data_IF_636896225167
#
_entry.id   IF_636896225167
#
_cell.length_a   1.000
_cell.length_b   1.000
_cell.length_c   1.000
_cell.angle_alpha   90.00
_cell.angle_beta   90.00
_cell.angle_gamma   90.00
#
_symmetry.space_group_name_H-M   'P 1'
#
loop_
_entity.id
_entity.type
_entity.pdbx_description
1 polymer ?
#
# COMPACT_ATOMS: atom_id res chain seq x y z
N UNK A 1 3.94 49.60 -4.64
CA UNK A 1 3.70 48.59 -5.79
C UNK A 1 5.08 47.46 -5.85
N UNK A 2 6.20 48.11 -5.57
CA UNK A 2 7.66 47.22 -5.74
C UNK A 2 7.42 46.24 -4.54
N UNK A 3 7.14 46.82 -3.14
CA UNK A 3 6.89 45.78 -2.12
C UNK A 3 5.66 44.55 -2.35
N UNK A 4 4.98 44.57 -3.09
CA UNK A 4 3.78 43.61 -3.10
C UNK A 4 4.82 42.67 -4.56
N UNK A 5 4.90 42.97 -5.49
CA UNK A 5 5.67 42.30 -6.04
C UNK A 5 6.65 41.48 -5.74
N UNK A 6 7.99 42.27 -4.74
CA UNK A 6 9.20 41.33 -3.61
C UNK A 6 8.62 40.18 -3.05
N UNK A 7 7.42 40.10 -2.51
CA UNK A 7 6.26 39.44 -1.57
C UNK A 7 6.23 39.03 -2.23
N UNK A 8 5.54 38.71 -3.75
CA UNK A 8 4.80 37.67 -4.58
C UNK A 8 5.85 36.86 -5.21
N UNK A 9 7.11 38.09 -5.48
CA UNK A 9 8.55 37.14 -5.82
C UNK A 9 9.22 35.70 -4.86
N UNK A 10 8.82 36.43 -3.36
CA UNK A 10 9.32 36.01 -2.14
C UNK A 10 8.39 33.94 -2.09
N UNK A 11 7.04 34.07 -2.12
CA UNK A 11 6.24 33.43 -2.34
C UNK A 11 6.53 32.26 -3.31
N UNK A 12 7.12 32.84 -4.74
CA UNK A 12 7.36 31.57 -5.52
C UNK A 12 8.83 31.05 -5.73
N UNK A 13 9.92 31.24 -4.90
CA UNK A 13 10.95 31.26 -4.22
C UNK A 13 10.96 29.54 -3.94
N UNK A 14 11.79 28.30 -5.13
CA UNK A 14 11.68 26.86 -4.80
C UNK A 14 13.18 26.62 -3.93
N UNK A 15 12.39 25.79 -2.71
CA UNK A 15 11.60 25.10 -3.04
C UNK A 15 10.42 25.92 -2.39
N UNK A 16 8.96 25.57 -2.39
CA UNK A 16 7.79 26.12 -2.39
C UNK A 16 7.27 25.80 -0.75
N UNK A 17 7.21 27.11 -0.38
CA UNK A 17 6.83 26.74 1.40
C UNK A 17 5.58 27.10 1.93
N UNK A 18 4.65 27.95 1.27
CA UNK A 18 3.40 28.43 1.62
C UNK A 18 2.52 27.16 1.38
N UNK A 19 1.98 26.37 2.15
CA UNK A 19 1.17 25.29 2.40
C UNK A 19 0.02 25.97 1.16
N UNK A 20 -0.57 27.11 1.06
CA UNK A 20 -1.91 26.84 0.03
C UNK A 20 -1.66 26.86 -0.74
N UNK A 21 -0.20 27.12 -1.30
CA UNK A 21 0.40 27.34 -2.59
C UNK A 21 0.59 25.75 -3.06
N UNK A 22 1.30 25.12 -2.49
CA UNK A 22 1.73 23.42 -2.00
C UNK A 22 0.31 22.42 -2.61
N UNK A 23 -0.84 23.17 -1.50
CA UNK A 23 -1.85 22.39 -1.60
C UNK A 23 -2.53 22.80 -3.30
N UNK A 24 -2.40 23.69 -3.54
CA UNK A 24 -3.35 24.49 -5.26
C UNK A 24 -2.53 23.49 -6.30
N UNK A 25 -0.92 23.69 -5.88
CA UNK A 25 -0.26 22.83 -7.15
C UNK A 25 -0.65 21.05 -7.36
N UNK A 26 -0.44 21.25 -6.09
CA UNK A 26 -0.52 19.68 -6.27
C UNK A 26 -2.32 19.15 -6.48
N UNK A 27 -3.90 19.64 -6.70
CA UNK A 27 -4.75 19.72 -6.81
C UNK A 27 -4.48 20.17 -8.53
N UNK A 28 -3.74 21.42 -9.00
CA UNK A 28 -3.59 21.45 -10.06
C UNK A 28 -2.98 20.01 -11.04
N UNK A 29 -2.00 19.41 -10.25
CA UNK A 29 -1.74 18.38 -10.75
C UNK A 29 -2.38 17.19 -11.01
N UNK A 30 -3.10 16.85 -9.90
CA UNK A 30 -4.43 15.97 -9.63
C UNK A 30 -4.99 16.02 -10.98
N UNK A 31 -5.52 17.08 -11.09
CA UNK A 31 -6.68 17.39 -12.57
C UNK A 31 -5.81 17.21 -13.46
N UNK A 32 -4.64 17.53 -14.04
CA UNK A 32 -3.97 17.84 -15.04
C UNK A 32 -3.36 16.79 -15.62
N UNK A 33 -2.74 16.17 -14.86
CA UNK A 33 -2.00 14.69 -15.17
C UNK A 33 -2.39 14.08 -15.77
N UNK A 34 -3.51 13.33 -15.41
CA UNK A 34 -4.25 12.32 -15.80
C UNK A 34 -4.76 12.75 -17.58
N UNK A 35 -4.95 13.39 -17.21
CA UNK A 35 -5.67 14.50 -18.66
C UNK A 35 -4.41 14.80 -19.71
N UNK A 36 -3.53 15.15 -19.55
CA UNK A 36 -2.26 15.09 -20.63
C UNK A 36 -1.90 13.95 -20.51
N UNK A 37 -1.59 12.84 -19.72
CA UNK A 37 -1.07 11.74 -19.96
C UNK A 37 -1.93 10.53 -20.73
N UNK A 38 -3.29 10.82 -20.70
CA UNK A 38 -4.43 10.03 -21.51
C UNK A 38 -4.15 10.29 -22.99
N UNK A 39 -3.43 11.74 -23.98
CA UNK A 39 -3.41 12.07 -25.08
C UNK A 39 -2.19 10.81 -24.95
N UNK A 40 -0.83 10.44 -24.30
CA UNK A 40 0.00 9.08 -24.77
C UNK A 40 -0.30 7.87 -24.03
N UNK A 41 -1.71 7.47 -23.86
CA UNK A 41 -2.46 6.52 -23.47
C UNK A 41 -1.44 5.52 -22.41
N UNK A 42 -1.09 6.64 -21.59
CA UNK A 42 -0.24 6.26 -20.34
C UNK A 42 -1.61 6.24 -19.32
N UNK A 43 -1.67 5.19 -17.95
CA UNK A 43 -2.32 5.40 -16.89
C UNK A 43 -2.73 6.50 -16.37
N UNK A 44 -3.52 6.84 -15.76
CA UNK A 44 -3.71 8.58 -14.89
C UNK A 44 -2.95 8.23 -13.62
N UNK A 45 -2.83 7.00 -13.11
CA UNK A 45 -1.91 6.61 -11.67
C UNK A 45 -0.51 6.96 -12.24
N UNK A 46 0.03 6.29 -13.16
CA UNK A 46 1.33 6.50 -13.54
C UNK A 46 1.91 8.26 -13.87
N UNK A 47 0.78 8.22 -14.60
CA UNK A 47 1.02 10.21 -14.50
C UNK A 47 1.55 10.85 -13.30
N UNK A 48 0.73 10.30 -12.27
CA UNK A 48 0.52 11.10 -11.05
C UNK A 48 1.90 10.79 -10.75
N UNK A 49 2.76 9.84 -10.20
CA UNK A 49 3.80 9.14 -10.27
C UNK A 49 4.88 10.06 -10.81
N UNK A 50 5.14 10.14 -12.08
CA UNK A 50 5.97 10.72 -13.17
C UNK A 50 5.50 12.15 -12.49
N UNK A 51 4.66 13.01 -12.19
CA UNK A 51 4.26 14.27 -11.49
C UNK A 51 5.58 14.51 -10.27
N UNK A 52 5.25 13.03 -9.17
CA UNK A 52 5.69 13.41 -8.22
C UNK A 52 7.43 13.06 -8.47
N UNK A 53 7.83 12.68 -9.14
CA UNK A 53 9.51 12.60 -9.62
C UNK A 53 9.85 13.58 -10.39
N UNK A 54 9.17 14.44 -11.23
CA UNK A 54 9.43 15.75 -11.98
C UNK A 54 9.59 17.48 -10.83
N UNK A 55 8.28 17.17 -9.90
CA UNK A 55 8.13 18.27 -8.92
C UNK A 55 8.89 17.74 -7.80
N UNK A 56 9.66 16.90 -7.49
CA UNK A 56 10.01 16.02 -5.70
C UNK A 56 11.46 16.88 -5.45
N UNK A 57 12.08 16.08 -4.58
CA UNK A 57 13.31 17.00 -3.77
C UNK A 57 14.57 16.61 -5.42
N UNK A 58 14.44 15.29 -5.85
CA UNK A 58 15.21 14.68 -6.62
C UNK A 58 14.96 15.48 -7.89
N UNK A 59 13.74 15.89 -8.43
CA UNK A 59 13.39 16.53 -9.79
C UNK A 59 13.74 17.52 -9.86
N UNK A 60 12.70 18.42 -10.14
CA UNK A 60 13.20 20.33 -10.09
C UNK A 60 12.90 20.96 -9.09
N UNK A 61 12.97 20.21 -7.77
CA UNK A 61 13.08 20.51 -6.46
C UNK A 61 12.15 21.88 -6.56
N UNK A 62 10.40 21.76 -6.72
CA UNK A 62 9.72 22.31 -6.46
C UNK A 62 8.40 22.00 -5.48
N UNK A 63 8.77 21.03 -4.78
CA UNK A 63 8.16 20.43 -3.27
C UNK A 63 9.07 20.25 -3.02
N UNK A 64 9.23 20.14 -1.67
CA UNK A 64 9.95 19.45 -0.25
C UNK A 64 8.44 18.36 0.30
N UNK A 65 9.51 17.57 0.79
CA UNK A 65 8.65 16.30 1.59
C UNK A 65 8.15 16.98 2.72
N UNK A 66 7.22 17.90 2.43
CA UNK A 66 6.76 17.96 4.14
C UNK A 66 6.14 17.13 4.82
N UNK A 67 5.76 17.83 6.19
CA UNK A 67 4.53 16.84 6.85
C UNK A 67 3.59 17.26 6.81
N UNK A 68 3.19 18.42 5.97
CA UNK A 68 1.56 18.11 5.56
C UNK A 68 1.47 16.95 4.00
N UNK A 69 2.50 17.51 3.46
CA UNK A 69 2.55 16.35 2.09
C UNK A 69 2.45 14.85 2.55
N UNK A 70 3.43 14.75 4.04
CA UNK A 70 3.62 12.91 4.29
C UNK A 70 2.19 12.79 5.27
N UNK A 71 1.76 13.56 5.92
CA UNK A 71 0.43 13.79 6.57
C UNK A 71 -0.72 12.94 5.17
N UNK A 72 -0.54 14.11 4.35
CA UNK A 72 -1.82 13.82 2.99
C UNK A 72 -1.40 12.26 2.16
N UNK A 73 -0.28 12.03 2.17
CA UNK A 73 0.21 10.61 1.46
C UNK A 73 0.17 9.49 2.44
N UNK A 74 0.42 9.86 3.71
CA UNK A 74 -0.21 8.78 4.73
C UNK A 74 -1.78 8.08 4.93
N UNK A 75 -2.64 9.15 4.55
CA UNK A 75 -3.58 9.01 4.12
C UNK A 75 -4.26 8.68 3.34
N UNK A 76 -3.79 9.16 2.17
CA UNK A 76 -3.80 8.21 0.82
C UNK A 76 -3.61 6.52 0.97
N UNK A 77 -2.36 6.30 1.32
CA UNK A 77 -2.19 5.38 1.46
C UNK A 77 -2.75 3.98 2.69
N UNK A 78 -3.36 4.59 3.82
CA UNK A 78 -4.39 4.32 4.66
C UNK A 78 -5.52 3.86 3.63
N UNK A 79 -6.26 4.80 3.23
CA UNK A 79 -7.22 4.73 1.99
C UNK A 79 -7.54 3.83 1.38
N UNK A 80 -6.62 3.70 0.68
CA UNK A 80 -6.34 2.43 -0.49
C UNK A 80 -6.51 1.52 -0.46
N UNK A 81 -5.86 0.77 1.01
CA UNK A 81 -5.83 -0.28 1.85
C UNK A 81 -7.40 -0.37 2.58
N UNK A 82 -7.83 0.65 3.12
CA UNK A 82 -8.83 0.61 3.80
C UNK A 82 -10.18 0.12 2.49
N UNK A 83 -10.06 0.77 1.66
CA UNK A 83 -11.07 0.35 0.30
C UNK A 83 -10.69 -1.21 -0.66
N UNK A 84 -10.17 -1.08 -0.51
CA UNK A 84 -9.01 -2.80 -0.57
C UNK A 84 -10.16 -4.00 0.77
N UNK A 85 -9.60 -3.83 1.83
CA UNK A 85 -10.60 -4.32 2.24
C UNK A 85 -12.12 -4.86 2.77
N UNK A 86 -12.98 -3.11 2.20
CA UNK A 86 -14.18 -2.89 1.96
C UNK A 86 -14.72 -3.49 0.65
N UNK A 87 -13.75 -3.74 -0.49
CA UNK A 87 -14.10 -4.34 -1.60
C UNK A 87 -14.11 -6.18 -1.75
N UNK A 88 -13.53 -6.63 -1.19
CA UNK A 88 -12.93 -7.82 -0.64
C UNK A 88 -14.43 -8.59 -0.58
N UNK A 89 -14.90 -9.73 -1.74
CA UNK A 89 -15.40 -10.88 -1.64
C UNK A 89 -15.54 -11.53 -0.20
N UNK A 90 -16.04 -11.16 0.47
CA UNK A 90 -16.25 -12.22 1.87
C UNK A 90 -16.06 -13.52 1.49
N UNK A 91 -17.13 -13.42 1.01
CA UNK A 91 -17.55 -15.20 0.81
C UNK A 91 -16.86 -15.93 -0.60
N UNK A 92 -16.25 -15.53 -1.64
CA UNK A 92 -15.14 -16.12 -2.21
C UNK A 92 -14.21 -16.08 -1.35
N UNK A 93 -13.56 -15.06 -0.43
CA UNK A 93 -12.16 -15.40 0.26
C UNK A 93 -12.71 -16.49 1.64
N UNK A 94 -13.62 -16.80 1.77
CA UNK A 94 -14.05 -17.98 2.66
C UNK A 94 -13.83 -19.37 2.35
N UNK A 95 -14.56 -18.89 0.63
CA UNK A 95 -14.81 -20.40 0.01
C UNK A 95 -13.38 -20.47 0.18
N UNK A 96 -12.38 -19.67 -0.79
CA UNK A 96 -10.98 -20.10 -1.35
C UNK A 96 -9.67 -19.82 -0.02
N UNK A 97 -10.18 -19.84 1.45
CA UNK A 97 -8.97 -19.63 2.39
C UNK A 97 -7.83 -20.41 1.77
N UNK A 98 -8.12 -21.58 2.03
CA UNK A 98 -7.13 -22.96 1.66
C UNK A 98 -5.81 -22.52 0.54
N UNK A 99 -6.84 -21.95 -0.68
CA UNK A 99 -6.18 -21.46 -1.96
C UNK A 99 -4.98 -20.48 -1.31
N UNK A 100 -6.10 -19.56 -0.49
CA UNK A 100 -5.33 -18.24 -0.28
C UNK A 100 -3.75 -18.76 0.71
N UNK A 101 -4.19 -19.10 1.45
CA UNK A 101 -2.76 -19.67 2.20
C UNK A 101 -1.92 -20.41 1.32
N UNK A 102 -2.32 -21.31 0.91
CA UNK A 102 -1.12 -21.97 -0.01
C UNK A 102 -0.69 -21.13 -0.92
N UNK A 103 -1.21 -19.96 -1.78
CA UNK A 103 -1.31 -19.16 -2.56
C UNK A 103 0.53 -18.21 -1.85
N UNK A 104 -0.15 -17.71 -1.02
CA UNK A 104 0.47 -16.76 0.39
C UNK A 104 2.15 -17.53 0.21
N UNK A 105 1.89 -19.00 0.86
CA UNK A 105 3.06 -19.23 0.68
C UNK A 105 4.37 -19.85 -0.14
N UNK A 106 3.65 -19.80 -1.63
CA UNK A 106 4.32 -19.75 -2.50
C UNK A 106 4.87 -18.48 -2.88
N UNK A 107 4.23 -17.22 -2.85
CA UNK A 107 4.73 -16.09 -3.13
C UNK A 107 5.57 -15.50 -1.96
N UNK A 108 5.65 -15.95 -0.63
CA UNK A 108 6.59 -16.24 0.49
C UNK A 108 8.09 -16.54 0.03
N UNK A 109 7.92 -18.09 -0.09
CA UNK A 109 8.96 -19.17 0.08
C UNK A 109 9.57 -18.83 -1.41
N UNK A 110 8.83 -18.98 -2.34
CA UNK A 110 9.54 -18.97 -3.12
C UNK A 110 10.57 -17.65 -4.09
N UNK A 111 9.80 -16.41 -3.97
CA UNK A 111 11.11 -15.44 -3.61
C UNK A 111 11.96 -15.27 -3.09
N UNK A 112 11.56 -15.65 -1.56
CA UNK A 112 13.27 -15.89 -0.33
C UNK A 112 13.69 -16.73 -1.16
N UNK A 113 13.80 -18.06 -1.40
CA UNK A 113 14.63 -18.82 -1.97
C UNK A 113 15.10 -18.57 -3.17
N UNK A 114 14.74 -18.10 -4.46
CA UNK A 114 15.36 -17.50 -5.58
C UNK A 114 16.16 -16.22 -5.12
N UNK A 115 15.52 -14.87 -3.91
CA UNK A 115 16.39 -14.21 -3.68
C UNK A 115 17.40 -13.69 -2.81
N UNK A 116 17.56 -14.82 -1.68
CA UNK A 116 18.53 -14.99 -0.95
C UNK A 116 19.93 -15.33 -1.32
N UNK A 117 19.89 -16.46 -2.21
CA UNK A 117 21.35 -16.89 -2.86
C UNK A 117 21.95 -15.42 -3.84
N UNK A 118 21.19 -14.73 -4.38
CA UNK A 118 21.22 -13.78 -5.65
C UNK A 118 22.01 -12.39 -4.57
N UNK A 119 21.11 -12.29 -3.29
CA UNK A 119 21.66 -11.28 -2.22
C UNK A 119 23.12 -11.47 -1.51
N UNK A 120 23.27 -12.51 -1.50
CA UNK A 120 24.48 -13.33 -0.65
C UNK A 120 25.49 -13.39 -1.72
N UNK A 121 24.90 -14.26 -2.58
CA UNK A 121 26.13 -14.38 -3.15
C UNK A 121 26.45 -13.39 -4.71
N UNK A 122 25.75 -12.99 -5.08
CA UNK A 122 26.09 -11.93 -6.29
C UNK A 122 26.00 -10.50 -5.65
N UNK A 123 25.40 -10.16 -4.96
CA UNK A 123 25.39 -8.68 -4.59
C UNK A 123 26.24 -8.50 -3.70
N UNK A 124 26.91 -10.15 -2.71
CA UNK A 124 27.81 -9.92 -1.05
C UNK A 124 27.34 -9.55 -0.02
N UNK A 125 25.85 -9.30 0.06
CA UNK A 125 25.33 -8.90 1.41
C UNK A 125 25.38 -9.65 2.35
N UNK A 126 25.34 -8.99 3.67
CA UNK A 126 25.25 -10.30 4.90
C UNK A 126 23.84 -10.91 4.75
N UNK A 127 24.13 -11.96 6.01
CA UNK A 127 22.94 -12.87 5.88
C UNK A 127 21.84 -11.76 6.12
N UNK A 128 21.57 -11.00 7.18
CA UNK A 128 20.30 -10.04 8.00
C UNK A 128 19.87 -9.30 6.82
N UNK A 129 21.02 -8.63 6.11
CA UNK A 129 20.10 -7.67 4.93
C UNK A 129 19.97 -9.00 3.77
N UNK A 130 20.55 -9.73 3.04
CA UNK A 130 20.12 -10.57 2.01
C UNK A 130 18.66 -11.33 2.54
N UNK A 131 18.69 -11.77 3.66
CA UNK A 131 17.09 -12.21 4.16
C UNK A 131 16.26 -11.47 4.09
N UNK A 132 16.77 -9.73 4.73
CA UNK A 132 15.37 -9.08 4.29
C UNK A 132 15.34 -8.67 3.14
N UNK A 133 15.87 -8.28 2.52
CA UNK A 133 15.72 -7.89 0.63
C UNK A 133 14.75 -8.87 0.33
N UNK A 134 15.48 -10.31 -0.11
CA UNK A 134 15.06 -11.27 -0.26
C UNK A 134 13.13 -11.23 0.26
N UNK A 135 12.85 -10.87 1.17
CA UNK A 135 11.35 -11.18 1.74
C UNK A 135 10.88 -10.06 1.29
N UNK A 136 11.10 -8.79 0.92
CA UNK A 136 10.70 -7.90 0.49
C UNK A 136 10.45 -8.06 -0.83
N UNK A 137 10.89 -8.86 -1.48
CA UNK A 137 10.39 -9.44 -2.78
C UNK A 137 8.50 -10.40 -2.98
N UNK A 138 8.70 -11.41 -1.94
CA UNK A 138 7.59 -12.11 -1.33
C UNK A 138 6.43 -10.67 -1.08
N UNK A 139 6.35 -9.75 -0.68
CA UNK A 139 5.57 -8.21 -0.82
C UNK A 139 4.81 -8.07 -2.15
N UNK A 140 3.38 -8.16 -2.12
CA UNK A 140 2.64 -7.91 -2.84
C UNK A 140 1.89 -6.45 -2.88
N UNK A 141 2.44 -5.14 -3.28
CA UNK A 141 1.86 -3.91 -2.56
C UNK A 141 -0.08 -4.47 -3.70
N UNK A 142 -0.54 -3.94 -2.84
CA UNK A 142 -2.08 -4.05 -3.31
C UNK A 142 -2.39 -2.83 -4.26
N UNK A 143 -0.82 -1.85 -4.70
CA UNK A 143 -1.21 -0.70 -4.97
C UNK A 143 -1.90 -1.39 -6.58
N UNK A 144 -2.12 -2.43 -7.18
CA UNK A 144 -2.26 -2.35 -8.61
C UNK A 144 -4.05 -2.89 -8.09
N UNK A 145 -4.18 -3.06 -6.87
CA UNK A 145 -5.41 -3.09 -7.13
C UNK A 145 -6.80 -1.98 -7.15
N UNK A 146 -6.31 -0.80 -7.33
CA UNK A 146 -7.46 0.00 -7.41
C UNK A 146 -7.65 -0.30 -8.88
N UNK A 147 -6.66 -0.81 -9.93
CA UNK A 147 -6.67 -0.98 -10.95
C UNK A 147 -7.61 -2.36 -11.66
N UNK A 148 -7.32 -3.17 -10.70
CA UNK A 148 -8.38 -4.31 -11.07
C UNK A 148 -9.86 -4.25 -10.61
N UNK A 149 -9.89 -3.54 -9.20
CA UNK A 149 -11.30 -2.75 -9.30
C UNK A 149 -11.76 -1.87 -10.17
N UNK A 150 -11.42 -1.17 -10.86
CA UNK A 150 -11.83 -0.05 -12.18
C UNK A 150 -12.08 -0.54 -13.11
N UNK A 151 -11.65 -1.93 -13.58
CA UNK A 151 -11.61 -3.04 -14.80
C UNK A 151 -12.66 -3.52 -14.45
N UNK A 152 -13.53 -3.62 -13.06
CA UNK A 152 -14.94 -4.48 -12.64
C UNK A 152 -14.39 -6.23 -12.85
N UNK A 153 -12.80 -6.20 -12.28
CA UNK A 153 -12.49 -7.98 -12.06
C UNK A 153 -12.38 -8.08 -10.33
N UNK A 154 -12.68 -7.64 -9.62
CA UNK A 154 -12.18 -7.79 -8.32
C UNK A 154 -12.71 -8.81 -8.01
N UNK A 155 -14.33 -8.99 -8.67
CA UNK A 155 -14.93 -10.69 -8.21
C UNK A 155 -14.02 -11.72 -8.51
N UNK A 156 -12.93 -12.03 -9.26
CA UNK A 156 -12.26 -12.85 -9.44
C UNK A 156 -11.55 -13.90 -8.61
N UNK A 157 -11.97 -14.89 -9.21
CA UNK A 157 -11.14 -16.18 -7.61
C UNK A 157 -9.49 -15.79 -7.58
N UNK A 158 -9.13 -15.42 -8.84
CA UNK A 158 -7.83 -15.45 -8.63
C UNK A 158 -7.40 -13.77 -8.34
N UNK A 159 -8.21 -13.03 -8.15
CA UNK A 159 -8.06 -11.97 -7.40
C UNK A 159 -8.25 -12.17 -5.38
N UNK A 160 -9.44 -12.33 -5.27
CA UNK A 160 -9.47 -12.93 -4.04
C UNK A 160 -8.23 -13.53 -3.27
N UNK A 161 -7.81 -14.88 -4.14
CA UNK A 161 -6.75 -15.64 -3.33
C UNK A 161 -5.55 -14.86 -3.91
N UNK A 162 -4.86 -13.73 -4.59
CA UNK A 162 -3.75 -13.11 -4.66
C UNK A 162 -3.43 -12.07 -3.55
N UNK A 163 -4.80 -11.40 -3.33
CA UNK A 163 -5.58 -10.55 -1.81
C UNK A 163 -5.09 -11.11 -0.93
N UNK A 164 -5.93 -12.19 -0.58
CA UNK A 164 -5.57 -13.16 0.42
C UNK A 164 -4.42 -13.49 0.69
N UNK A 165 -3.66 -13.96 0.12
CA UNK A 165 -2.34 -14.51 0.02
C UNK A 165 -1.18 -13.59 0.13
N UNK A 166 -1.68 -12.05 -0.07
CA UNK A 166 -0.67 -11.15 0.39
C UNK A 166 -0.79 -10.70 1.66
N UNK A 167 -1.86 -10.44 2.16
CA UNK A 167 -1.99 -10.18 3.78
C UNK A 167 -0.81 -11.14 4.36
N UNK A 168 -0.87 -12.15 4.25
CA UNK A 168 -0.52 -13.31 4.69
C UNK A 168 0.95 -12.83 4.65
N UNK A 169 1.72 -12.46 3.11
CA UNK A 169 3.07 -12.47 3.07
C UNK A 169 3.42 -10.66 3.69
N UNK A 170 2.71 -10.01 3.62
CA UNK A 170 2.76 -8.61 3.73
C UNK A 170 3.37 -8.97 5.26
N UNK A 171 2.50 -9.50 5.94
CA UNK A 171 2.13 -9.80 7.65
C UNK A 171 3.80 -10.62 8.39
N UNK A 172 4.12 -11.31 7.68
CA UNK A 172 5.45 -12.21 7.57
C UNK A 172 6.49 -11.30 7.15
N UNK A 173 6.20 -10.65 6.31
CA UNK A 173 7.66 -10.40 6.02
C UNK A 173 7.85 -9.13 7.46
N UNK A 174 6.97 -8.16 7.67
CA UNK A 174 7.07 -7.33 9.13
C UNK A 174 7.54 -8.18 10.13
N UNK A 175 7.01 -9.21 10.51
CA UNK A 175 7.54 -10.17 11.06
C UNK A 175 9.31 -10.22 10.96
N UNK A 176 9.38 -10.98 10.01
CA UNK A 176 10.95 -11.07 9.64
C UNK A 176 11.74 -9.62 10.01
N UNK A 177 11.49 -8.23 9.63
CA UNK A 177 12.08 -7.69 9.79
C UNK A 177 12.04 -7.02 10.90
N UNK A 178 10.89 -7.43 11.74
CA UNK A 178 10.68 -7.04 13.58
C UNK A 178 11.91 -8.03 13.76
N UNK A 179 12.18 -9.31 13.61
CA UNK A 179 12.61 -10.02 13.88
C UNK A 179 14.25 -9.95 13.67
N UNK A 180 14.83 -9.40 12.93
CA UNK A 180 16.03 -8.54 11.69
C UNK A 180 16.26 -7.58 12.51
N UNK A 181 15.59 -6.66 13.02
CA UNK A 181 15.91 -5.47 13.71
C UNK A 181 16.21 -6.02 14.99
N UNK A 182 15.32 -6.41 15.53
CA UNK A 182 15.58 -6.70 17.03
C UNK A 182 16.84 -7.97 17.47
N UNK A 183 16.84 -9.03 15.89
CA UNK A 183 18.37 -9.27 16.15
C UNK A 183 19.71 -8.86 16.52
N UNK A 184 19.86 -7.69 15.72
CA UNK A 184 20.45 -6.83 15.03
C UNK A 184 20.99 -5.92 16.51
N UNK A 185 20.02 -5.85 17.40
CA UNK A 185 19.97 -5.35 18.92
C UNK A 185 20.36 -5.63 19.54
N UNK A 186 20.37 -7.36 19.57
CA UNK A 186 20.89 -8.33 20.82
C UNK A 186 19.58 -8.18 21.96
N UNK A 187 18.46 -8.32 21.69
CA UNK A 187 17.08 -8.31 21.82
C UNK A 187 16.19 -9.43 21.75
N UNK A 188 16.85 -10.29 20.94
CA UNK A 188 15.89 -10.98 20.58
C UNK A 188 15.47 -12.43 21.54
N UNK A 189 14.19 -11.99 22.63
CA UNK A 189 14.44 -13.07 23.79
C UNK A 189 12.52 -13.77 23.84
N UNK A 190 12.47 -14.47 24.52
CA UNK A 190 11.26 -15.08 24.86
C UNK A 190 9.40 -14.51 24.64
N UNK A 191 10.01 -12.71 25.93
CA UNK A 191 9.56 -11.78 25.59
C UNK A 191 8.78 -11.27 24.56
N UNK A 192 9.66 -10.85 23.79
CA UNK A 192 9.62 -10.51 22.58
C UNK A 192 8.20 -10.99 21.46
N UNK A 193 7.91 -12.70 21.14
CA UNK A 193 7.29 -13.44 21.02
C UNK A 193 5.74 -13.36 21.92
N UNK A 194 6.13 -13.08 23.10
CA UNK A 194 5.09 -13.10 23.85
C UNK A 194 3.79 -11.94 23.63
N UNK A 195 5.10 -11.14 23.73
CA UNK A 195 4.72 -9.72 23.38
C UNK A 195 3.71 -9.32 22.11
N UNK A 196 4.43 -9.81 21.25
CA UNK A 196 4.16 -9.60 20.06
C UNK A 196 2.74 -10.59 19.78
N UNK A 197 2.64 -11.70 19.88
CA UNK A 197 1.47 -12.46 19.65
C UNK A 197 0.49 -12.07 21.03
N UNK A 198 0.21 -11.54 22.11
CA UNK A 198 -0.58 -11.55 23.05
C UNK A 198 -0.71 -9.87 22.05
N UNK A 199 0.15 -8.85 21.34
CA UNK A 199 -0.56 -7.57 21.30
C UNK A 199 -1.38 -7.47 19.68
N UNK A 200 -1.10 -8.51 18.42
CA UNK A 200 -1.94 -9.06 17.58
C UNK A 200 -3.29 -9.79 17.94
N UNK A 201 -3.05 -10.70 18.89
CA UNK A 201 -4.13 -11.22 19.45
C UNK A 201 -5.73 -10.09 20.23
N UNK A 202 -4.76 -9.42 21.05
CA UNK A 202 -5.98 -8.12 21.32
C UNK A 202 -6.16 -7.39 20.36
N UNK A 203 -5.93 -6.61 18.98
CA UNK A 203 -5.71 -6.07 18.12
C UNK A 203 -6.62 -6.44 16.97
N UNK A 204 -6.57 -8.01 16.66
CA UNK A 204 -7.29 -8.69 16.22
C UNK A 204 -8.94 -8.86 16.99
N UNK A 205 -8.65 -9.25 18.00
CA UNK A 205 -10.21 -9.05 18.85
C UNK A 205 -10.86 -7.54 18.73
N UNK A 206 -10.22 -6.52 19.00
CA UNK A 206 -10.70 -5.18 19.31
C UNK A 206 -11.44 -4.89 17.53
N UNK A 207 -10.88 -5.28 16.64
CA UNK A 207 -11.42 -5.03 15.24
C UNK A 207 -12.30 -6.23 14.90
N UNK A 208 -12.07 -7.26 15.46
CA UNK A 208 -13.43 -7.96 14.77
C UNK A 208 -14.51 -8.40 15.61
N UNK A 209 -14.01 -8.11 16.74
CA UNK A 209 -15.71 -8.66 17.85
C UNK A 209 -15.80 -7.20 18.50
N UNK A 210 -15.04 -6.24 18.34
CA UNK A 210 -15.84 -4.98 19.31
C UNK A 210 -16.11 -4.06 17.97
N UNK A 211 -15.50 -3.67 16.93
CA UNK A 211 -15.38 -2.62 15.94
C UNK A 211 -16.91 -3.06 15.55
N UNK A 212 -17.20 -4.00 14.65
CA UNK A 212 -18.78 -4.54 14.11
C UNK A 212 -19.27 -3.86 14.97
N UNK A 213 -19.03 -4.31 16.38
CA UNK A 213 -20.44 -4.72 17.01
C UNK A 213 -20.78 -2.47 17.14
N UNK A 214 -19.88 -1.97 17.73
CA UNK A 214 -19.41 -0.38 17.83
C UNK A 214 -20.62 -0.10 16.56
N UNK A 215 -20.09 -0.41 15.51
CA UNK A 215 -20.23 0.32 13.89
C UNK A 215 -21.90 0.11 14.12
N UNK A 216 -22.21 -1.19 14.13
CA UNK A 216 -23.52 -1.36 14.02
C UNK A 216 -24.68 -0.77 15.19
N UNK A 217 -23.96 -0.57 16.37
CA UNK A 217 -25.02 0.60 17.12
C UNK A 217 -24.63 1.93 16.99
N UNK A 218 -23.69 2.21 16.18
CA UNK A 218 -24.20 3.81 15.97
C UNK A 218 -24.25 4.31 14.61
N UNK A 219 -24.77 3.03 13.38
CA UNK A 219 -25.26 3.13 12.21
C UNK A 219 -26.84 3.46 12.28
N UNK A 220 -26.98 2.59 13.24
CA UNK A 220 -28.43 2.08 14.08
C UNK A 220 -29.11 3.29 14.60
N UNK A 221 -28.27 4.22 15.42
CA UNK A 221 -28.60 5.14 16.23
C UNK A 221 -28.71 6.45 15.64
N UNK A 222 -28.15 6.74 14.76
CA UNK A 222 -27.49 8.06 13.90
C UNK A 222 -28.21 7.49 12.16
N UNK A 223 -28.86 7.01 12.00
CA UNK A 223 -29.61 6.62 11.00
C UNK A 223 -29.92 7.91 9.97
N UNK A 224 -30.48 8.85 10.03
CA UNK A 224 -30.19 10.44 9.46
C UNK A 224 -29.06 10.65 9.19
N UNK A 225 -28.01 10.92 10.37
CA UNK A 225 -26.90 11.94 10.01
C UNK A 225 -25.87 10.90 9.27
N UNK A 226 -25.76 10.98 8.22
CA UNK A 226 -24.96 10.38 6.73
C UNK A 226 -23.93 11.11 7.26
N UNK A 227 -23.41 12.52 7.49
CA UNK A 227 -22.10 12.88 7.68
C UNK A 227 -21.24 12.42 8.86
N UNK A 228 -21.91 11.62 9.76
CA UNK A 228 -21.37 11.34 11.09
C UNK A 228 -20.65 10.00 10.71
N UNK A 229 -21.64 9.35 9.86
CA UNK A 229 -21.29 7.78 9.20
C UNK A 229 -19.93 7.72 8.79
N UNK A 230 -19.95 8.87 7.84
CA UNK A 230 -18.60 8.71 7.01
C UNK A 230 -17.21 9.57 8.53
N UNK A 231 -17.48 10.32 8.45
CA UNK A 231 -16.31 10.72 9.86
C UNK A 231 -16.53 9.14 10.74
N UNK A 232 -17.25 8.69 11.49
CA UNK A 232 -17.17 7.40 12.21
C UNK A 232 -16.14 6.48 11.78
N UNK A 233 -16.47 6.40 10.01
CA UNK A 233 -15.47 5.19 9.40
C UNK A 233 -14.30 5.23 9.45
N UNK A 234 -14.23 6.81 9.28
CA UNK A 234 -12.60 7.33 9.06
C UNK A 234 -11.91 7.45 10.80
N UNK A 235 -12.58 7.70 11.46
CA UNK A 235 -12.36 7.48 12.86
C UNK A 235 -11.32 6.03 13.46
N UNK A 236 -12.52 4.86 12.71
CA UNK A 236 -12.73 3.56 13.21
C UNK A 236 -10.75 3.35 12.03
N UNK A 237 -10.96 3.67 10.97
CA UNK A 237 -10.04 3.71 10.02
C UNK A 237 -8.12 4.35 10.82
N UNK A 238 -8.28 5.41 10.80
CA UNK A 238 -7.14 5.77 11.26
C UNK A 238 -6.69 5.12 12.96
N UNK A 239 -8.28 4.74 13.79
CA UNK A 239 -7.84 3.73 14.65
C UNK A 239 -7.53 2.65 15.23
N UNK A 240 -7.98 1.90 14.10
CA UNK A 240 -7.01 0.80 13.43
C UNK A 240 -5.41 0.80 13.16
N UNK A 241 -5.18 1.56 12.31
CA UNK A 241 -3.79 1.57 11.75
C UNK A 241 -3.26 2.33 12.79
N UNK A 242 -3.30 3.09 13.88
CA UNK A 242 -2.75 3.54 15.08
C UNK A 242 -2.44 1.70 16.09
N UNK A 243 -3.76 1.35 16.40
CA UNK A 243 -3.79 0.21 17.11
C UNK A 243 -2.68 -1.15 16.31
N UNK A 244 -2.72 -1.25 15.17
CA UNK A 244 -1.86 -2.26 14.58
C UNK A 244 -0.12 -1.81 14.43
N UNK A 245 0.19 -0.42 14.61
CA UNK A 245 1.01 0.18 14.98
C UNK A 245 1.99 -0.42 16.79
N UNK A 246 1.12 -0.03 17.02
CA UNK A 246 1.02 -0.09 18.90
C UNK A 246 1.37 -2.04 19.19
N UNK A 247 0.30 -2.70 18.10
CA UNK A 247 0.25 -3.80 18.36
C UNK A 247 1.87 -4.61 17.41
N UNK A 248 2.54 -3.87 16.77
CA UNK A 248 4.31 -4.31 16.31
C UNK A 248 3.99 -4.88 14.94
N UNK A 249 2.99 -4.04 14.49
CA UNK A 249 2.39 -4.38 12.64
C UNK A 249 2.71 -3.05 12.07
N UNK A 250 2.16 -2.95 10.30
CA UNK A 250 2.31 -2.20 9.50
C UNK A 250 0.67 -1.32 9.72
N UNK A 251 0.52 0.30 10.13
CA UNK A 251 -0.43 0.67 9.79
C UNK A 251 -1.35 0.62 8.77
N UNK A 252 -0.83 0.18 7.72
CA UNK A 252 -1.34 -0.29 6.68
C UNK A 252 -2.35 -1.93 6.78
N UNK A 253 -2.09 -2.52 7.18
CA UNK A 253 -2.59 -3.72 7.82
C UNK A 253 -4.01 -3.31 9.07
N UNK A 254 -3.80 -2.52 9.68
CA UNK A 254 -4.87 -1.74 10.43
C UNK A 254 -5.58 -1.73 9.56
N UNK A 255 -5.01 -0.80 8.51
CA UNK A 255 -6.45 0.07 7.75
C UNK A 255 -7.43 -1.00 6.67
N UNK A 256 -6.54 -2.21 6.65
CA UNK A 256 -7.17 -2.97 5.40
C UNK A 256 -8.10 -3.73 6.56
N UNK A 257 -7.54 -4.08 7.51
CA UNK A 257 -7.79 -5.24 8.86
C UNK A 257 -9.62 -4.09 8.98
N UNK A 258 -9.38 -2.93 9.37
CA UNK A 258 -10.93 -1.88 9.66
C UNK A 258 -11.92 -2.52 8.25
N UNK A 259 -11.38 -2.48 6.71
CA UNK A 259 -11.85 -2.37 5.96
C UNK A 259 -12.85 -3.81 6.02
N UNK A 260 -12.22 -4.98 6.07
CA UNK A 260 -12.67 -5.96 6.23
C UNK A 260 -13.96 -6.48 7.66
N UNK A 261 -13.55 -5.32 8.50
CA UNK A 261 -13.91 -5.31 9.89
C UNK A 261 -15.89 -4.88 9.53
N UNK A 262 -15.76 -3.84 8.67
CA UNK A 262 -16.72 -3.06 8.00
C UNK A 262 -17.29 -3.71 6.89
N UNK A 263 -16.70 -4.29 6.43
CA UNK A 263 -17.52 -5.18 4.86
C UNK A 263 -18.81 -4.91 4.81
N UNK A 264 -19.08 -6.22 5.91
CA UNK A 264 -20.94 -6.38 6.29
C UNK A 264 -21.08 -5.53 6.46
N UNK A 265 -21.09 -4.19 6.75
CA UNK A 265 -21.84 -3.22 7.64
C UNK A 265 -22.01 -2.14 6.04
N UNK A 266 -20.98 -2.15 5.47
CA UNK A 266 -21.00 -0.76 4.41
C UNK A 266 -21.51 -2.13 3.11
N UNK A 267 -22.35 -2.11 2.16
CA UNK A 267 -22.24 -2.79 1.31
C UNK A 267 -21.61 -1.62 0.07
N UNK A 268 -21.28 -2.41 -0.85
CA UNK A 268 -20.57 -1.77 -2.05
C UNK A 268 -21.93 -1.09 -3.09
N UNK A 269 -23.04 -0.53 -3.04
CA UNK A 269 -24.24 -0.39 -3.84
C UNK A 269 -24.39 0.71 -2.94
N UNK A 270 -23.86 1.28 -1.34
CA UNK A 270 -24.20 2.04 -0.59
C UNK A 270 -23.73 3.56 -0.98
N UNK A 271 -24.84 4.69 -0.66
CA UNK A 271 -24.15 5.77 -0.88
C UNK A 271 -23.06 5.99 0.16
N UNK A 272 -22.73 5.48 1.30
CA UNK A 272 -21.41 5.65 2.18
C UNK A 272 -20.16 5.12 1.38
N UNK A 273 -20.27 3.84 0.59
CA UNK A 273 -19.09 3.56 0.12
C UNK A 273 -18.99 4.47 -0.99
N UNK A 274 -19.60 4.95 -1.98
CA UNK A 274 -19.75 6.02 -3.10
C UNK A 274 -18.98 6.78 -2.25
N UNK A 275 -19.31 7.85 -1.25
CA UNK A 275 -18.23 9.05 -0.88
C UNK A 275 -17.22 8.69 -0.24
N UNK A 276 -16.50 7.08 0.65
CA UNK A 276 -15.61 7.00 0.62
C UNK A 276 -14.71 6.60 -0.73
N UNK A 277 -14.98 6.30 -1.88
CA UNK A 277 -14.69 5.79 -3.01
C UNK A 277 -14.46 7.39 -3.87
N UNK A 278 -15.24 8.26 -3.63
CA UNK A 278 -15.12 9.48 -4.06
C UNK A 278 -14.13 10.34 -3.96
N UNK A 279 -14.00 10.65 -2.12
CA UNK A 279 -12.73 11.29 -1.90
C UNK A 279 -11.65 10.86 -2.12
N UNK A 280 -11.70 9.14 -1.20
CA UNK A 280 -10.65 8.53 -1.85
C UNK A 280 -9.45 8.70 -3.08
N UNK A 281 -10.10 8.60 -4.03
CA UNK A 281 -10.18 8.63 -5.61
C UNK A 281 -9.55 9.84 -5.99
N UNK A 282 -10.45 11.11 -5.86
CA UNK A 282 -10.61 12.73 -5.86
C UNK A 282 -9.15 13.11 -5.40
N UNK A 283 -8.83 12.86 -4.13
CA UNK A 283 -8.01 13.30 -3.35
C UNK A 283 -6.78 12.86 -2.75
N UNK A 284 -7.18 11.70 -1.76
CA UNK A 284 -6.06 11.19 -0.73
C UNK A 284 -4.93 10.24 -1.66
N UNK A 285 -5.92 9.61 -2.31
CA UNK A 285 -4.84 8.58 -2.89
C UNK A 285 -4.00 9.49 -4.46
N UNK A 286 -4.30 10.20 -4.91
CA UNK A 286 -3.95 10.77 -5.83
C UNK A 286 -2.47 11.66 -5.05
N UNK A 287 -2.49 12.28 -4.09
CA UNK A 287 -1.52 12.66 -2.99
C UNK A 287 -0.48 11.74 -2.63
N UNK A 288 -0.76 10.56 -2.13
CA UNK A 288 -0.13 9.25 -1.62
C UNK A 288 0.57 8.90 -3.43
N UNK A 289 0.10 9.17 -4.41
CA UNK A 289 0.53 8.20 -5.48
C UNK A 289 1.92 9.77 -6.15
N UNK A 290 1.44 10.77 -6.12
CA UNK A 290 2.42 11.77 -6.01
C UNK A 290 3.76 11.87 -5.09
N UNK A 291 3.43 11.41 -3.57
CA UNK A 291 4.47 11.70 -2.63
C UNK A 291 5.21 10.41 -3.02
N UNK A 292 4.85 8.73 -3.35
CA UNK A 292 5.91 8.12 -3.96
C UNK A 292 6.74 8.30 -4.91
N UNK A 293 6.04 9.00 -6.10
CA UNK A 293 7.06 9.64 -7.21
C UNK A 293 7.79 10.76 -6.36
N UNK A 294 7.43 11.28 -5.42
CA UNK A 294 8.78 12.56 -5.06
C UNK A 294 9.91 12.18 -4.12
N UNK A 295 10.07 10.67 -4.01
CA UNK A 295 10.41 9.82 -2.95
C UNK A 295 12.00 9.69 -3.85
N UNK A 296 11.83 9.40 -5.69
CA UNK A 296 12.39 8.40 -6.51
C UNK A 296 13.68 9.46 -6.89
N UNK A 297 14.61 8.83 -6.66
CA UNK A 297 15.70 9.68 -7.10
C UNK A 297 16.34 9.21 -8.18
N UNK A 298 16.54 9.88 -9.35
CA UNK A 298 16.71 9.73 -10.71
C UNK A 298 18.06 9.47 -10.31
N UNK A 299 18.90 10.38 -9.71
CA UNK A 299 20.34 10.74 -10.05
C UNK A 299 21.06 9.35 -9.75
N UNK A 300 20.77 8.69 -8.23
CA UNK A 300 21.33 6.90 -8.02
C UNK A 300 21.38 6.21 -9.47
N UNK A 301 20.12 6.52 -10.52
CA UNK A 301 20.01 5.65 -11.86
C UNK A 301 21.02 5.92 -12.68
N UNK A 302 21.45 7.37 -12.50
CA UNK A 302 22.31 8.12 -13.48
C UNK A 302 23.71 8.10 -13.06
N UNK A 303 23.65 7.91 -12.39
CA UNK A 303 25.40 8.19 -11.70
C UNK A 303 26.36 7.31 -11.28
N UNK A 304 25.65 6.00 -11.21
CA UNK A 304 26.11 4.80 -10.82
C UNK A 304 26.15 3.25 -11.98
N UNK A 305 27.05 2.92 -12.59
CA UNK A 305 26.82 1.83 -12.85
C UNK A 305 26.51 0.49 -11.68
N UNK A 306 26.91 0.28 -10.73
CA UNK A 306 27.00 -0.05 -9.66
C UNK A 306 25.40 -0.14 -9.05
N UNK A 307 25.08 0.96 -9.12
CA UNK A 307 23.52 1.16 -8.54
C UNK A 307 22.50 0.26 -9.37
N UNK A 308 22.99 0.87 -11.33
CA UNK A 308 21.97 0.37 -12.04
C UNK A 308 22.00 -1.15 -12.03
N UNK A 309 23.26 -2.15 -11.51
CA UNK A 309 23.38 -3.63 -11.62
C UNK A 309 22.60 -3.97 -10.83
N UNK A 310 22.68 -3.10 -9.66
CA UNK A 310 22.10 -3.43 -8.20
C UNK A 310 20.40 -3.16 -8.15
N UNK A 311 19.66 -2.31 -8.87
CA UNK A 311 18.37 -2.27 -9.27
C UNK A 311 17.88 -3.25 -10.51
N UNK A 312 18.99 -3.42 -10.97
CA UNK A 312 18.34 -4.16 -12.37
C UNK A 312 18.45 -5.52 -11.81
N UNK A 313 19.52 -6.16 -11.05
CA UNK A 313 19.49 -7.40 -10.67
C UNK A 313 18.11 -7.74 -9.35
N UNK A 314 17.97 -6.55 -8.89
CA UNK A 314 16.89 -7.13 -7.84
C UNK A 314 15.93 -6.95 -8.60
N UNK A 315 15.67 -5.78 -8.95
CA UNK A 315 13.69 -5.98 -10.01
C UNK A 315 13.76 -7.45 -10.89
N UNK A 316 15.10 -7.81 -11.33
CA UNK A 316 14.79 -9.19 -12.27
C UNK A 316 14.62 -10.30 -11.57
N UNK A 317 15.29 -10.36 -10.31
CA UNK A 317 14.85 -11.75 -9.18
C UNK A 317 13.80 -11.67 -9.18
N UNK A 318 12.71 -10.10 -8.02
CA UNK A 318 11.55 -10.07 -7.82
C UNK A 318 10.36 -10.29 -9.21
N UNK A 319 10.44 -9.65 -10.42
CA UNK A 319 9.80 -10.69 -11.40
C UNK A 319 10.16 -11.97 -11.68
N UNK A 320 11.23 -12.37 -11.20
CA UNK A 320 11.04 -13.68 -11.66
C UNK A 320 10.39 -14.97 -10.53
N UNK A 321 10.71 -14.30 -9.50
CA UNK A 321 10.26 -15.55 -8.39
C UNK A 321 8.84 -14.86 -8.21
N UNK A 322 8.36 -14.01 -8.48
CA UNK A 322 6.58 -13.83 -8.78
C UNK A 322 6.25 -14.17 -9.83
N UNK A 323 6.91 -14.65 -10.76
CA UNK A 323 6.55 -15.23 -12.41
C UNK A 323 6.25 -16.64 -11.75
N UNK A 324 7.30 -17.29 -11.25
CA UNK A 324 7.52 -18.69 -10.52
C UNK A 324 6.49 -18.94 -9.97
N UNK A 325 6.19 -18.01 -8.85
CA UNK A 325 5.13 -18.35 -7.61
C UNK A 325 3.71 -18.20 -8.41
N UNK A 326 3.20 -17.88 -9.36
CA UNK A 326 2.15 -17.78 -9.95
C UNK A 326 2.26 -18.93 -10.95
N UNK A 327 3.13 -19.13 -11.43
CA UNK A 327 3.03 -20.44 -12.60
C UNK A 327 2.96 -21.98 -11.42
N UNK A 328 3.54 -21.60 -10.53
CA UNK A 328 3.28 -23.19 -9.29
C UNK A 328 1.54 -22.98 -8.89
N UNK A 329 0.63 -21.44 -8.65
CA UNK A 329 -0.37 -21.59 -8.70
C UNK A 329 -1.42 -21.85 -9.49
N UNK A 330 -0.65 -21.60 -10.83
CA UNK A 330 -1.56 -21.89 -11.71
C UNK A 330 -1.67 -23.69 -12.06
N UNK A 331 -0.53 -24.42 -11.44
CA UNK A 331 -0.41 -25.89 -11.93
C UNK A 331 -1.36 -26.52 -10.93
N UNK A 332 -1.25 -26.14 -9.37
CA UNK A 332 -1.82 -26.67 -8.54
C UNK A 332 -3.52 -26.26 -8.24
N UNK A 333 -3.44 -25.18 -8.61
CA UNK A 333 -5.53 -24.98 -8.78
C UNK A 333 -5.62 -24.61 -10.32
N UNK A 334 -5.05 -25.31 -10.88
CA UNK A 334 -5.41 -25.64 -12.55
C UNK A 334 -6.18 -24.78 -12.71
N UNK A 335 -4.96 -23.14 -12.63
CA UNK A 335 -5.49 -21.73 -13.39
C UNK A 335 -5.13 -21.99 -14.94
N UNK A 336 -6.02 -21.21 -15.86
CA UNK A 336 -6.09 -20.39 -17.00
C UNK A 336 -5.31 -19.72 -16.86
N UNK A 337 -3.87 -19.37 -18.28
CA UNK A 337 -3.00 -18.76 -18.78
C UNK A 337 -3.61 -16.82 -17.96
N UNK A 338 -4.63 -16.70 -18.40
CA UNK A 338 -5.18 -15.60 -18.03
C UNK A 338 -4.85 -15.31 -16.53
N UNK A 339 -5.83 -16.49 -16.37
CA UNK A 339 -5.89 -16.08 -14.40
C UNK A 339 -4.12 -15.99 -13.57
N UNK A 340 -3.47 -17.06 -14.07
CA UNK A 340 -1.71 -16.58 -13.95
C UNK A 340 -1.45 -15.55 -14.32
N UNK A 341 -1.49 -14.47 -15.19
CA UNK A 341 -1.18 -13.15 -15.55
C UNK A 341 -1.86 -12.25 -14.52
N UNK A 342 -2.63 -12.37 -14.19
CA UNK A 342 -3.82 -11.72 -13.58
C UNK A 342 -2.98 -11.89 -12.28
N UNK A 343 -2.52 -13.45 -11.28
CA UNK A 343 -1.93 -13.17 -10.36
C UNK A 343 -1.17 -12.57 -9.81
N UNK A 344 -0.37 -13.14 -11.17
CA UNK A 344 1.35 -12.07 -11.59
C UNK A 344 1.43 -11.03 -11.27
N UNK A 345 0.21 -10.03 -12.09
CA UNK A 345 0.22 -8.67 -12.08
C UNK A 345 -0.27 -8.04 -10.85
N UNK A 346 -0.73 -8.46 -9.97
CA UNK A 346 -0.92 -8.17 -8.50
C UNK A 346 -0.09 -8.95 -7.33
#
# INVERSE_FOLDING_TARGET
MNDFFEHLIHEFTLPLRNPVLIFSLILFIILLSPIVLKRLNIPGIIGLIISGVVIGPHGFNILEKTSAVELFSTIGLLYIMFIAGLELEMNEFKANKNKSLLFGFFTFIIPIVIGYPVCYYVLGYDFNASFLTASMFATHTLVAYPIVSRFGISKNQAVAISVGGTILTDTAVLIILAVVLRNAQGNLNAEFWYKLGISLSIFAAIMFLIIPKVAKWFFSKLESEKHAHYIFVLSVVFFAAFLAEVAGVEKIIGAFVAGLALNKLIPHSSALMNRIEFIGNALFIPFFLISVGMVVDMSVILNGSTALIVAGTLTIVALIGKWVAAWFAQIVFRYTAAQRQLIFGL
#
